data_IF_812438713012
#
_entry.id   IF_812438713012
#
_cell.length_a   1.000
_cell.length_b   1.000
_cell.length_c   1.000
_cell.angle_alpha   90.00
_cell.angle_beta   90.00
_cell.angle_gamma   90.00
#
_symmetry.space_group_name_H-M   'P 1'
#
loop_
_entity.id
_entity.type
_entity.pdbx_description
1 polymer ?
#
# COMPACT_ATOMS: atom_id res chain seq x y z
N UNK A 1 -15.05 -3.04 -37.72
CA UNK A 1 -15.04 -4.13 -36.88
C UNK A 1 -14.65 -3.75 -35.53
N UNK A 2 -15.57 -4.06 -34.36
CA UNK A 2 -15.52 -3.48 -32.87
C UNK A 2 -14.30 -4.33 -32.77
N UNK A 3 -13.13 -3.94 -32.01
CA UNK A 3 -12.35 -3.94 -31.40
C UNK A 3 -12.67 -4.20 -29.81
N UNK A 4 -13.18 -5.37 -29.31
CA UNK A 4 -13.47 -5.56 -27.90
C UNK A 4 -12.57 -4.60 -27.41
N UNK A 5 -13.18 -4.17 -26.61
CA UNK A 5 -12.78 -3.85 -24.72
C UNK A 5 -13.53 -5.19 -23.86
N UNK A 6 -12.71 -5.95 -23.35
CA UNK A 6 -13.31 -7.07 -22.93
C UNK A 6 -13.73 -7.00 -21.84
N UNK A 7 -13.95 -5.44 -21.18
CA UNK A 7 -14.52 -4.98 -19.80
C UNK A 7 -13.82 -4.93 -18.92
N UNK A 8 -12.38 -5.43 -18.93
CA UNK A 8 -11.12 -5.84 -18.40
C UNK A 8 -10.61 -4.22 -17.96
N UNK A 9 -10.29 -4.12 -16.49
CA UNK A 9 -9.30 -2.59 -16.50
C UNK A 9 -8.01 -3.58 -16.12
N UNK A 10 -7.01 -2.88 -17.17
CA UNK A 10 -6.09 -3.17 -17.37
C UNK A 10 -4.98 -2.39 -16.12
N UNK A 11 -4.38 -2.98 -15.57
CA UNK A 11 -3.27 -1.93 -15.07
C UNK A 11 -2.13 -1.72 -15.96
N UNK A 12 -2.04 -0.21 -15.82
CA UNK A 12 -1.29 0.30 -16.79
C UNK A 12 0.52 1.23 -16.21
N UNK A 13 0.17 1.03 -14.89
CA UNK A 13 1.31 1.03 -14.01
C UNK A 13 1.21 0.65 -12.42
N UNK A 14 2.23 0.35 -11.76
CA UNK A 14 2.74 0.57 -10.23
C UNK A 14 3.85 1.07 -9.98
N UNK A 15 3.85 2.17 -8.69
CA UNK A 15 4.94 2.60 -7.84
C UNK A 15 4.46 2.46 -6.71
N UNK A 16 6.02 2.94 -5.88
CA UNK A 16 5.95 3.51 -4.25
C UNK A 16 5.61 4.84 -4.67
N UNK A 17 4.81 5.07 -3.67
CA UNK A 17 4.66 6.46 -3.45
C UNK A 17 4.98 7.14 -2.46
N UNK A 18 4.90 8.23 -1.91
CA UNK A 18 5.50 8.87 -1.60
C UNK A 18 5.96 8.63 0.49
N UNK A 19 7.35 8.66 0.71
CA UNK A 19 8.07 8.21 1.80
C UNK A 19 7.26 8.31 3.10
N UNK A 20 6.38 7.41 4.02
CA UNK A 20 6.07 8.07 5.25
C UNK A 20 6.81 7.38 6.52
N UNK A 21 7.17 7.54 7.57
CA UNK A 21 8.10 7.49 8.52
C UNK A 21 7.38 7.23 9.86
N UNK A 22 7.16 5.94 10.03
CA UNK A 22 6.84 6.14 11.91
C UNK A 22 7.83 5.39 12.79
N UNK A 23 7.99 6.53 13.13
CA UNK A 23 8.36 6.22 15.41
C UNK A 23 7.74 5.49 16.18
N UNK A 24 9.21 4.34 16.75
CA UNK A 24 8.49 3.64 17.43
C UNK A 24 8.83 4.05 18.62
N UNK A 25 7.89 4.15 19.91
CA UNK A 25 8.23 4.83 21.60
C UNK A 25 8.59 4.03 22.30
N UNK A 26 9.55 3.87 22.62
CA UNK A 26 10.63 3.52 23.61
C UNK A 26 9.73 2.23 24.81
N UNK A 27 9.49 1.38 24.73
CA UNK A 27 8.66 0.16 25.86
C UNK A 27 8.77 -0.66 25.44
N UNK A 28 9.35 -1.77 26.84
CA UNK A 28 9.97 -2.86 26.13
C UNK A 28 9.15 -3.90 25.86
N UNK A 29 9.86 -4.81 24.66
CA UNK A 29 9.44 -6.16 24.05
C UNK A 29 7.88 -5.81 23.68
N UNK A 30 8.08 -6.63 22.31
CA UNK A 30 7.04 -6.90 21.05
C UNK A 30 6.65 -5.50 20.64
N UNK A 31 6.86 -4.85 19.29
CA UNK A 31 6.27 -3.35 18.51
C UNK A 31 5.07 -4.39 17.47
N UNK A 32 4.09 -4.40 17.67
CA UNK A 32 3.07 -4.62 16.56
C UNK A 32 3.10 -3.34 15.73
N UNK A 33 3.36 -3.14 14.65
CA UNK A 33 3.23 -1.63 13.58
C UNK A 33 2.06 -2.10 12.70
N UNK A 34 0.76 -1.12 12.78
CA UNK A 34 -0.13 -1.09 11.97
C UNK A 34 -0.17 0.05 10.77
N UNK A 35 0.05 -0.69 9.91
CA UNK A 35 0.57 0.09 8.47
C UNK A 35 -0.63 0.92 7.52
N UNK A 36 -0.96 1.70 7.32
CA UNK A 36 -2.30 1.63 6.60
C UNK A 36 -2.29 0.91 4.95
N UNK A 37 -3.46 0.21 4.66
CA UNK A 37 -3.63 -0.62 3.70
C UNK A 37 -2.36 -0.44 2.16
N UNK A 38 -2.25 -1.38 1.81
CA UNK A 38 -1.14 -1.22 0.50
C UNK A 38 0.28 -0.58 0.91
N UNK A 39 0.50 -0.57 1.90
CA UNK A 39 1.65 0.29 2.79
C UNK A 39 2.56 -1.20 2.65
N UNK A 40 3.71 -0.56 2.21
CA UNK A 40 4.98 -1.75 2.15
C UNK A 40 6.38 -1.18 2.77
N UNK A 41 6.77 -1.86 3.20
CA UNK A 41 7.87 -1.56 4.25
C UNK A 41 9.15 -1.41 3.63
N UNK A 42 9.91 -0.20 3.39
CA UNK A 42 11.03 -0.23 2.22
C UNK A 42 11.86 0.02 3.28
N UNK A 43 12.54 0.27 4.32
CA UNK A 43 13.49 0.55 5.52
C UNK A 43 13.17 0.31 6.98
N UNK A 44 14.21 0.23 7.74
CA UNK A 44 14.36 -0.02 9.20
C UNK A 44 15.77 1.05 9.28
N UNK A 45 14.77 1.61 10.68
CA UNK A 45 16.34 2.21 11.27
C UNK A 45 16.05 2.28 12.66
N UNK A 46 17.58 2.29 13.20
CA UNK A 46 17.46 2.30 14.85
C UNK A 46 19.13 2.73 15.20
N UNK A 47 19.17 1.91 17.09
CA UNK A 47 20.35 2.55 17.46
C UNK A 47 20.74 1.07 18.35
N UNK A 48 21.58 1.07 18.64
CA UNK A 48 22.17 0.20 19.48
C UNK A 48 22.19 1.12 20.76
N UNK A 49 21.48 0.71 22.28
CA UNK A 49 21.37 0.93 23.38
C UNK A 49 22.06 0.08 24.24
N UNK A 50 22.85 -0.05 25.09
CA UNK A 50 23.48 -0.98 26.56
C UNK A 50 23.92 -2.15 25.55
N UNK A 51 24.18 -2.19 24.37
CA UNK A 51 24.82 -3.10 23.35
C UNK A 51 23.21 -4.47 22.84
N UNK A 52 22.50 -3.43 22.85
CA UNK A 52 21.46 -4.17 22.25
C UNK A 52 20.51 -2.99 20.87
N UNK A 53 20.79 -3.83 19.99
CA UNK A 53 20.02 -3.32 18.82
C UNK A 53 19.02 -3.23 18.82
N UNK A 54 18.61 -2.22 18.40
CA UNK A 54 16.62 -1.52 18.33
C UNK A 54 16.50 -1.04 17.54
N UNK A 55 15.30 -1.61 16.73
CA UNK A 55 14.36 -0.45 15.38
C UNK A 55 14.02 0.50 16.24
N UNK A 56 14.16 1.72 15.66
CA UNK A 56 13.20 3.24 16.62
C UNK A 56 12.82 3.82 15.43
N UNK A 57 12.82 3.22 14.24
CA UNK A 57 12.19 3.85 12.87
C UNK A 57 11.80 2.64 11.74
N UNK A 58 10.74 2.94 11.38
CA UNK A 58 10.13 2.07 10.33
C UNK A 58 9.77 2.95 9.13
N UNK A 59 10.60 2.53 7.86
CA UNK A 59 10.22 3.71 6.72
C UNK A 59 8.87 2.81 5.61
N UNK A 60 8.17 3.55 5.33
CA UNK A 60 7.33 2.48 4.49
C UNK A 60 6.22 3.80 3.37
N UNK A 61 6.18 2.65 2.53
CA UNK A 61 5.53 3.61 0.98
C UNK A 61 4.41 2.84 0.90
N UNK A 62 3.29 3.92 0.35
CA UNK A 62 2.03 2.84 -0.05
C UNK A 62 2.28 2.42 -1.36
N UNK A 63 1.64 1.37 -1.71
CA UNK A 63 1.55 0.51 -2.88
C UNK A 63 0.96 1.38 -4.29
N UNK A 64 0.96 1.87 -5.33
CA UNK A 64 0.02 2.55 -6.05
C UNK A 64 0.16 2.19 -7.45
N UNK A 65 -1.45 1.97 -7.83
CA UNK A 65 -1.69 1.45 -9.17
C UNK A 65 -2.74 2.40 -9.94
N UNK A 66 -2.00 2.46 -11.37
CA UNK A 66 -3.03 3.20 -12.21
C UNK A 66 -3.88 2.46 -13.76
N UNK A 67 -4.82 2.81 -13.97
CA UNK A 67 -5.13 2.01 -15.25
C UNK A 67 -5.39 3.24 -16.27
N UNK A 68 -5.33 4.21 -15.84
CA UNK A 68 -5.64 5.50 -16.89
C UNK A 68 -4.20 6.30 -17.45
N UNK A 69 -2.75 5.87 -16.58
CA UNK A 69 -1.46 6.52 -16.91
C UNK A 69 -1.54 7.93 -16.17
N UNK A 70 -2.59 8.27 -15.79
CA UNK A 70 -2.68 9.75 -15.12
C UNK A 70 -2.85 9.64 -13.48
N UNK A 71 -3.97 8.71 -13.34
CA UNK A 71 -4.50 8.84 -11.76
C UNK A 71 -3.86 7.80 -10.92
N UNK A 72 -3.11 7.74 -9.54
CA UNK A 72 -2.39 6.92 -9.24
C UNK A 72 -3.32 6.71 -7.49
N UNK A 73 -3.60 5.33 -7.25
CA UNK A 73 -4.64 4.98 -6.18
C UNK A 73 -3.70 4.64 -5.77
N UNK A 74 -3.51 4.20 -4.10
CA UNK A 74 -2.86 3.50 -3.20
C UNK A 74 -3.88 2.18 -3.16
N UNK A 75 -2.94 1.04 -3.42
CA UNK A 75 -3.77 -0.37 -3.09
C UNK A 75 -4.48 -0.77 -2.03
N UNK A 76 -5.96 -1.05 -1.77
CA UNK A 76 -6.54 -1.09 -0.87
C UNK A 76 -6.62 -2.80 -0.69
N UNK A 77 -6.74 -3.06 0.32
CA UNK A 77 -7.30 -4.38 0.81
C UNK A 77 -8.78 -4.57 0.43
N UNK A 78 -8.67 -5.44 -0.43
CA UNK A 78 -10.86 -5.89 -0.99
C UNK A 78 -11.11 -4.79 -2.05
N UNK A 79 -10.58 -3.85 -2.79
CA UNK A 79 -10.78 -2.22 -3.14
C UNK A 79 -10.90 -3.21 -4.75
N UNK A 80 -12.21 -3.52 -5.17
CA UNK A 80 -12.72 -3.79 -6.20
C UNK A 80 -12.48 -2.66 -7.34
N UNK A 81 -11.65 -2.86 -8.23
CA UNK A 81 -12.29 -1.56 -9.17
C UNK A 81 -12.74 -2.10 -10.51
N UNK A 82 -14.24 -1.65 -10.20
CA UNK A 82 -15.41 -1.56 -11.40
C UNK A 82 -14.72 -0.65 -12.69
N UNK A 83 -14.67 -2.07 -13.38
CA UNK A 83 -14.39 -1.57 -14.92
C UNK A 83 -15.58 -0.55 -15.36
N UNK A 84 -16.32 -0.11 -14.48
CA UNK A 84 -17.59 1.32 -15.59
C UNK A 84 -18.22 1.04 -16.36
N UNK A 85 -18.65 -0.94 -16.19
CA UNK A 85 -20.08 -1.30 -16.56
C UNK A 85 -21.37 -1.12 -15.58
N UNK A 86 -22.22 -0.82 -15.74
CA UNK A 86 -23.32 -0.48 -14.47
C UNK A 86 -23.79 -1.79 -14.22
N UNK A 87 -23.34 -2.35 -13.37
CA UNK A 87 -23.68 -3.53 -13.03
C UNK A 87 -23.47 -3.77 -11.45
N UNK A 88 -24.48 -3.93 -10.76
CA UNK A 88 -24.14 -4.18 -9.08
C UNK A 88 -23.32 -4.92 -8.75
N UNK A 89 -22.69 -5.20 -8.07
CA UNK A 89 -21.73 -6.67 -7.34
C UNK A 89 -21.48 -5.83 -6.20
N UNK A 90 -22.39 -5.99 -5.20
CA UNK A 90 -22.25 -6.00 -3.73
C UNK A 90 -21.27 -7.17 -3.44
N UNK A 91 -20.90 -7.24 -2.55
CA UNK A 91 -20.03 -8.30 -1.44
C UNK A 91 -19.59 -7.93 -0.48
N UNK A 92 -20.53 -8.27 0.37
CA UNK A 92 -19.68 -7.80 2.33
C UNK A 92 -18.29 -8.56 2.64
N UNK A 93 -17.67 -7.90 3.71
CA UNK A 93 -16.83 -8.46 4.48
C UNK A 93 -15.29 -8.98 3.92
#
# INVERSE_FOLDING_TARGET
GASGDDGKSRVMGFRLGNPVTYELQEGDHGWSVNLADGSVITGLSGNTQGGVSRVTTIYYRPLQMTFDGSHWRTVGVGEYVSSGAPGREYFSL
#
